data_IF_365306202308
#
_entry.id   IF_365306202308
#
_cell.length_a   1.000
_cell.length_b   1.000
_cell.length_c   1.000
_cell.angle_alpha   90.00
_cell.angle_beta   90.00
_cell.angle_gamma   90.00
#
_symmetry.space_group_name_H-M   'P 1'
#
loop_
_entity.id
_entity.type
_entity.pdbx_description
1 polymer ?
#
# COMPACT_ATOMS: atom_id res chain seq x y z
N UNK A 1 11.29 -4.34 -13.27
CA UNK A 1 12.24 -5.06 -12.80
C UNK A 1 13.13 -4.14 -11.55
N UNK A 2 12.49 -4.57 -10.42
CA UNK A 2 13.75 -4.22 -9.38
C UNK A 2 14.89 -5.20 -9.02
N UNK A 3 15.31 -6.50 -9.85
CA UNK A 3 15.87 -6.69 -9.53
C UNK A 3 17.49 -6.14 -9.98
N UNK A 4 17.29 -5.79 -10.94
CA UNK A 4 18.16 -4.51 -11.18
C UNK A 4 18.72 -3.40 -10.03
N UNK A 5 17.46 -3.23 -9.25
CA UNK A 5 17.98 -1.98 -8.37
C UNK A 5 18.26 -2.58 -6.98
N UNK A 6 17.97 -4.47 -7.17
CA UNK A 6 18.18 -4.86 -5.92
C UNK A 6 20.43 -5.07 -5.64
N UNK A 7 20.95 -4.97 -6.62
CA UNK A 7 22.10 -5.04 -6.14
C UNK A 7 23.14 -3.75 -6.35
N UNK A 8 22.42 -2.56 -6.59
CA UNK A 8 22.65 -1.31 -6.25
C UNK A 8 22.27 -0.41 -4.85
N UNK A 9 20.79 -0.67 -4.10
CA UNK A 9 19.98 -0.32 -3.67
C UNK A 9 19.89 -0.57 -2.10
N UNK A 10 21.12 -1.26 -1.82
CA UNK A 10 21.44 -1.43 -0.25
C UNK A 10 21.56 -0.38 0.64
N UNK A 11 22.16 0.65 -0.28
CA UNK A 11 22.12 1.50 0.17
C UNK A 11 21.53 2.62 0.34
N UNK A 12 20.60 2.94 -0.78
CA UNK A 12 19.33 3.90 -1.52
C UNK A 12 17.85 3.15 -0.59
N UNK A 13 17.94 2.17 0.29
CA UNK A 13 16.21 1.89 0.53
C UNK A 13 17.20 2.27 2.07
N UNK A 14 18.07 1.99 2.74
CA UNK A 14 18.35 3.22 4.21
C UNK A 14 18.45 4.82 3.88
N UNK A 15 18.31 4.94 3.02
CA UNK A 15 19.19 6.22 3.00
C UNK A 15 17.45 7.43 3.51
N UNK A 16 18.04 8.67 4.39
CA UNK A 16 16.77 8.85 5.14
C UNK A 16 15.73 9.91 4.01
N UNK A 17 16.02 10.20 2.43
CA UNK A 17 15.07 10.42 2.05
C UNK A 17 14.13 9.63 1.18
N UNK A 18 14.06 8.57 1.46
CA UNK A 18 13.44 6.96 1.14
C UNK A 18 12.54 7.18 2.46
N UNK A 19 13.33 7.40 3.91
CA UNK A 19 12.67 6.99 5.23
C UNK A 19 11.71 7.91 5.64
N UNK A 20 11.81 9.14 5.01
CA UNK A 20 10.82 10.50 4.63
C UNK A 20 9.86 10.08 3.67
N UNK A 21 10.20 9.52 2.56
CA UNK A 21 8.90 9.63 1.66
C UNK A 21 8.02 8.61 2.40
N UNK A 22 8.54 7.71 2.66
CA UNK A 22 7.75 6.55 3.33
C UNK A 22 6.71 6.83 4.58
N UNK A 23 7.73 7.73 5.62
CA UNK A 23 6.56 8.71 6.32
C UNK A 23 5.65 9.80 6.07
N UNK A 24 6.08 10.32 5.11
CA UNK A 24 5.21 11.18 4.62
C UNK A 24 4.08 10.18 3.74
N UNK A 25 4.19 9.64 2.84
CA UNK A 25 3.05 8.33 2.44
C UNK A 25 2.61 8.27 3.69
N UNK A 26 3.16 7.55 4.61
CA UNK A 26 2.01 6.53 6.08
C UNK A 26 1.60 7.66 6.41
N UNK A 27 1.58 9.06 6.53
CA UNK A 27 0.94 10.22 7.19
C UNK A 27 -0.31 10.48 6.56
N UNK A 28 -0.06 10.63 5.17
CA UNK A 28 -0.93 10.69 4.08
C UNK A 28 -1.91 9.99 4.21
N UNK A 29 -1.70 8.56 4.08
CA UNK A 29 -2.58 7.92 4.45
C UNK A 29 -3.62 7.34 5.30
N UNK A 30 -2.38 7.69 6.42
CA UNK A 30 -3.25 7.77 7.77
C UNK A 30 -4.52 9.08 8.03
N UNK A 31 -4.30 10.02 6.87
CA UNK A 31 -5.03 11.48 7.07
C UNK A 31 -6.81 10.35 5.59
N UNK A 32 -6.28 10.15 4.75
CA UNK A 32 -7.37 9.50 3.89
C UNK A 32 -8.17 8.18 4.59
N UNK A 33 -7.37 7.32 5.50
CA UNK A 33 -7.74 6.71 6.29
C UNK A 33 -9.77 7.12 6.96
N UNK A 34 -9.14 8.42 7.62
CA UNK A 34 -9.68 8.91 8.70
C UNK A 34 -10.98 9.66 7.81
N UNK A 35 -10.85 9.92 6.51
CA UNK A 35 -11.64 10.23 5.79
C UNK A 35 -13.01 9.36 5.26
N UNK A 36 -12.45 8.55 5.14
CA UNK A 36 -12.65 6.94 4.50
C UNK A 36 -14.05 6.50 5.63
N UNK A 37 -12.85 6.05 6.34
CA UNK A 37 -13.62 5.88 7.79
C UNK A 37 -14.36 6.52 9.27
N UNK A 38 -15.02 7.35 8.99
CA UNK A 38 -15.26 8.48 9.80
C UNK A 38 -16.07 8.26 11.13
N UNK A 39 -16.60 6.76 11.05
CA UNK A 39 -18.09 6.32 12.20
C UNK A 39 -16.43 5.10 13.24
N UNK A 40 -15.92 4.80 12.31
CA UNK A 40 -15.36 3.44 12.81
C UNK A 40 -14.12 3.56 13.95
N UNK A 41 -14.34 2.75 14.99
CA UNK A 41 -13.15 2.71 16.13
C UNK A 41 -12.05 3.34 15.73
N UNK A 42 -11.20 3.59 16.64
CA UNK A 42 -9.87 4.24 16.30
C UNK A 42 -8.77 2.60 16.22
N UNK A 43 -9.06 1.47 16.93
CA UNK A 43 -8.80 0.26 16.86
C UNK A 43 -9.11 -0.29 15.54
N UNK A 44 -9.76 -0.58 15.09
CA UNK A 44 -10.63 -0.82 13.93
C UNK A 44 -9.82 0.01 12.80
N UNK A 45 -10.13 1.55 12.88
CA UNK A 45 -8.68 2.07 12.01
C UNK A 45 -7.58 1.72 12.01
N UNK A 46 -6.87 1.56 13.16
CA UNK A 46 -5.25 1.59 13.06
C UNK A 46 -4.75 -0.04 12.05
N UNK A 47 -5.96 -1.15 12.20
CA UNK A 47 -6.28 -2.19 11.88
C UNK A 47 -6.30 -2.50 10.47
N UNK A 48 -7.44 -1.45 10.19
CA UNK A 48 -7.44 -0.95 8.56
C UNK A 48 -6.41 -1.01 7.36
N UNK A 49 -6.17 0.25 8.42
CA UNK A 49 -4.53 0.90 7.71
C UNK A 49 -3.24 0.08 7.78
N UNK A 50 -2.70 -0.46 8.76
CA UNK A 50 -2.29 -1.95 8.50
C UNK A 50 -2.39 -3.10 7.50
N UNK A 51 -3.66 -3.35 7.42
CA UNK A 51 -3.49 -4.52 6.73
C UNK A 51 -3.72 -3.99 5.23
N UNK A 52 -4.17 -2.97 5.09
CA UNK A 52 -4.28 -1.94 3.39
C UNK A 52 -2.73 -1.97 2.96
N UNK A 53 -1.66 -1.54 3.90
CA UNK A 53 -0.69 -0.97 3.76
C UNK A 53 0.36 -2.40 3.86
N UNK A 54 0.06 -3.14 4.10
CA UNK A 54 1.12 -4.62 4.37
C UNK A 54 0.90 -5.33 3.13
N UNK A 55 -0.03 -5.16 2.90
CA UNK A 55 -0.90 -6.29 1.60
C UNK A 55 -0.36 -5.05 0.27
N UNK A 56 -0.38 -3.99 -0.10
CA UNK A 56 -0.27 -3.34 -0.69
C UNK A 56 1.83 -3.52 -0.80
N UNK A 57 2.32 -3.37 -0.02
CA UNK A 57 3.63 -3.35 0.39
C UNK A 57 4.44 -4.59 -0.52
N UNK A 58 3.31 -5.72 0.33
CA UNK A 58 3.89 -7.24 0.18
C UNK A 58 3.43 -7.62 -1.18
N UNK A 59 2.32 -7.09 -1.85
CA UNK A 59 1.56 -7.85 -3.16
C UNK A 59 2.31 -6.82 -3.88
N UNK A 60 2.56 -5.93 -4.03
CA UNK A 60 3.38 -5.07 -4.96
C UNK A 60 4.79 -5.58 -5.26
N UNK A 61 5.66 -5.76 -3.98
CA UNK A 61 6.89 -6.30 -3.98
C UNK A 61 6.85 -7.27 -4.90
N UNK A 62 6.37 -8.72 -4.22
CA UNK A 62 6.10 -9.86 -5.71
C UNK A 62 5.92 -9.55 -6.73
N UNK A 63 5.02 -8.70 -6.93
CA UNK A 63 4.27 -8.45 -8.31
C UNK A 63 5.25 -8.06 -9.16
N UNK A 64 6.34 -6.86 -8.49
CA UNK A 64 7.40 -5.98 -9.37
C UNK A 64 8.35 -6.91 -9.45
N UNK A 65 8.67 -7.72 -9.06
CA UNK A 65 9.97 -8.97 -9.06
C UNK A 65 10.60 -9.11 -10.57
N UNK A 66 9.09 -9.41 -11.24
CA UNK A 66 8.93 -9.49 -12.65
C UNK A 66 9.08 -8.31 -13.46
N UNK A 67 9.31 -8.22 -15.03
CA UNK A 67 9.00 -7.24 -15.60
C UNK A 67 6.91 -7.72 -16.04
N UNK A 68 6.66 -6.76 -16.16
CA UNK A 68 5.07 -6.47 -16.52
C UNK A 68 4.69 -5.91 -17.56
N UNK A 69 3.53 -6.43 -18.58
CA UNK A 69 2.83 -5.52 -19.35
C UNK A 69 2.05 -4.43 -18.63
N UNK A 70 1.73 -3.58 -19.42
CA UNK A 70 1.02 -2.39 -18.84
C UNK A 70 -0.42 -3.02 -18.69
N UNK A 71 -0.60 -3.95 -19.34
CA UNK A 71 -2.25 -4.74 -18.67
C UNK A 71 -2.29 -5.53 -17.98
N UNK A 72 -1.26 -5.99 -17.59
CA UNK A 72 -0.95 -7.05 -16.15
C UNK A 72 -0.79 -6.13 -15.25
N UNK A 73 -0.50 -4.78 -15.32
CA UNK A 73 0.02 -3.91 -14.13
C UNK A 73 -1.72 -3.25 -13.98
N UNK A 74 -2.49 -3.20 -14.82
CA UNK A 74 -3.48 -2.71 -14.77
C UNK A 74 -4.36 -3.87 -14.25
N UNK A 75 -4.79 -4.90 -14.59
CA UNK A 75 -5.81 -5.80 -13.76
C UNK A 75 -5.24 -6.30 -12.23
N UNK A 76 -3.96 -6.45 -12.54
CA UNK A 76 -3.22 -6.39 -10.44
C UNK A 76 -3.76 -5.49 -9.84
N UNK A 77 -3.56 -4.06 -10.41
CA UNK A 77 -4.14 -2.81 -9.46
C UNK A 77 -5.62 -3.05 -9.02
N UNK A 78 -6.12 -3.00 -10.49
CA UNK A 78 -7.43 -3.19 -10.31
C UNK A 78 -7.89 -4.08 -9.45
N UNK A 79 -7.88 -5.42 -9.25
CA UNK A 79 -8.06 -6.30 -8.36
C UNK A 79 -7.22 -6.10 -7.15
N UNK A 80 -6.42 -5.54 -6.63
CA UNK A 80 -6.25 -4.94 -5.54
C UNK A 80 -6.86 -3.95 -4.94
N UNK A 81 -7.19 -3.09 -5.71
CA UNK A 81 -8.45 -1.59 -5.66
C UNK A 81 -9.79 -2.58 -5.05
N UNK A 82 -10.29 -3.24 -6.23
CA UNK A 82 -11.89 -3.73 -5.39
C UNK A 82 -11.41 -4.63 -4.07
N UNK A 83 -10.74 -5.34 -3.77
CA UNK A 83 -10.33 -6.00 -2.45
C UNK A 83 -10.23 -4.75 -1.18
N UNK A 84 -10.07 -3.86 -1.47
CA UNK A 84 -9.27 -2.50 -0.59
C UNK A 84 -10.86 -1.51 -0.60
N UNK A 85 -11.03 -1.47 -1.57
CA UNK A 85 -12.33 -1.21 -1.59
C UNK A 85 -13.67 -1.40 -0.80
N UNK A 86 -13.66 -2.80 -1.18
CA UNK A 86 -15.05 -4.03 -0.57
C UNK A 86 -14.64 -4.24 0.81
N UNK A 87 -13.21 -4.29 0.93
CA UNK A 87 -13.27 -3.93 2.72
C UNK A 87 -13.32 -3.01 3.34
N UNK A 88 -13.08 -2.00 2.94
CA UNK A 88 -13.52 -0.62 3.46
C UNK A 88 -15.02 -0.23 3.38
N UNK A 89 -15.62 -0.83 2.45
CA UNK A 89 -17.00 -0.26 2.63
C UNK A 89 -17.82 -1.26 3.38
N UNK A 90 -17.29 -2.26 3.42
CA UNK A 90 -18.12 -3.54 4.72
C UNK A 90 -17.97 -2.93 6.21
N UNK A 91 -16.58 -2.19 6.55
CA UNK A 91 -16.17 -1.60 7.78
C UNK A 91 -16.80 -0.15 7.73
N UNK A 92 -17.60 0.54 6.84
CA UNK A 92 -18.86 1.82 6.83
C UNK A 92 -20.00 0.87 7.25
N UNK A 93 -20.46 0.16 6.84
CA UNK A 93 -21.73 -0.57 7.62
C UNK A 93 -21.85 -1.55 8.39
N UNK A 94 -20.38 -1.81 9.31
CA UNK A 94 -20.91 -2.54 10.64
C UNK A 94 -20.90 -1.03 11.40
#
# INVERSE_FOLDING_TARGET
>A
MRIALDDAALLHRDAPEAQEARAEGNRAFGAFMREALPDVSDTTHALACELIITTLTSGGKVFSETARTPAEIDAYSTAMADMFCAYLAHLTRD
#
